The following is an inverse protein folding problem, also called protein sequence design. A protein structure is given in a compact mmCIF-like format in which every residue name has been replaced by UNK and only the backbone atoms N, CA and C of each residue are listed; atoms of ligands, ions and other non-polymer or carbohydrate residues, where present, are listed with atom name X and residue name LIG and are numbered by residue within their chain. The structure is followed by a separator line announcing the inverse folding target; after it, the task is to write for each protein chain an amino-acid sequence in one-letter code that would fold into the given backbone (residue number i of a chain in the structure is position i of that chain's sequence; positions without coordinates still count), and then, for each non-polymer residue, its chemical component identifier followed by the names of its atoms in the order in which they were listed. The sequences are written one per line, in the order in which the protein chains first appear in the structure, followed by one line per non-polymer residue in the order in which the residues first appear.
data_IF_956112411111
#
_entry.id   IF_956112411111
#
_cell.length_a   1.000
_cell.length_b   1.000
_cell.length_c   1.000
_cell.angle_alpha   90.00
_cell.angle_beta   90.00
_cell.angle_gamma   90.00
#
_symmetry.space_group_name_H-M   'P 1'
#
loop_
_entity.id
_entity.type
_entity.pdbx_description
1 polymer ?
#
# COMPACT_ATOMS: atom_id res chain seq x y z
N UNK A 1 -17.54 19.15 -2.41
CA UNK A 1 -16.52 19.04 -1.83
C UNK A 1 -14.67 18.98 -2.74
N UNK A 2 -13.88 20.06 -2.02
CA UNK A 2 -12.77 20.39 -2.61
C UNK A 2 -11.95 18.84 -3.28
N UNK A 3 -11.43 18.72 -4.29
CA UNK A 3 -10.73 17.11 -4.68
C UNK A 3 -9.94 17.03 -3.77
N UNK A 4 -8.62 18.39 -3.17
CA UNK A 4 -7.48 18.04 -2.64
C UNK A 4 -7.93 17.56 -1.28
N UNK A 5 -8.78 17.96 -0.66
CA UNK A 5 -9.46 17.89 0.92
C UNK A 5 -10.41 16.15 0.54
N UNK A 6 -11.03 16.00 -0.24
CA UNK A 6 -11.40 14.13 -0.53
C UNK A 6 -9.89 13.50 -0.52
N UNK A 7 -8.82 13.27 -1.21
CA UNK A 7 -7.89 13.06 -1.44
C UNK A 7 -7.55 12.49 -0.24
N UNK A 8 -7.06 13.87 0.96
CA UNK A 8 -6.15 14.21 2.06
C UNK A 8 -7.05 13.08 2.88
N UNK A 9 -8.64 13.35 2.75
CA UNK A 9 -9.29 12.27 4.30
C UNK A 9 -9.33 10.46 3.72
N UNK A 10 -9.64 10.60 2.56
CA UNK A 10 -9.50 8.82 1.92
C UNK A 10 -7.76 8.22 2.04
N UNK A 11 -6.71 9.58 1.51
CA UNK A 11 -5.26 8.78 2.27
C UNK A 11 -5.19 8.39 3.51
N UNK A 12 -5.93 9.58 4.26
CA UNK A 12 -5.76 8.92 5.81
C UNK A 12 -6.61 7.50 6.17
N UNK A 13 -7.79 7.50 5.54
CA UNK A 13 -8.63 6.40 5.99
C UNK A 13 -8.07 5.24 5.35
N UNK A 14 -7.20 5.45 4.29
CA UNK A 14 -6.21 4.04 3.73
C UNK A 14 -5.02 3.46 4.21
N UNK A 15 -4.22 4.90 4.86
CA UNK A 15 -2.89 4.45 5.70
C UNK A 15 -3.66 3.84 6.91
N UNK A 16 -4.63 4.54 7.58
CA UNK A 16 -4.99 3.97 8.72
C UNK A 16 -5.48 2.47 8.41
N UNK A 17 -6.39 1.90 7.70
CA UNK A 17 -6.81 0.61 7.48
C UNK A 17 -5.82 -0.32 6.88
N UNK A 18 -5.02 0.01 6.25
CA UNK A 18 -3.45 -0.69 5.47
C UNK A 18 -2.46 -1.09 7.12
N UNK A 19 -2.62 -0.21 7.21
CA UNK A 19 -1.55 -0.45 9.01
C UNK A 19 -1.77 -1.51 10.00
N UNK A 20 -3.26 -1.12 9.88
CA UNK A 20 -4.30 -1.85 11.15
C UNK A 20 -4.59 -3.62 10.58
N UNK A 21 -4.19 -3.43 8.85
CA UNK A 21 -4.52 -5.00 8.53
C UNK A 21 -3.01 -5.98 8.36
N UNK A 22 -2.29 -5.08 8.07
CA UNK A 22 -0.36 -5.29 8.42
C UNK A 22 -0.33 -5.81 9.87
N UNK A 23 -0.67 -5.06 10.73
CA UNK A 23 -0.35 -5.52 11.89
C UNK A 23 -0.96 -6.75 12.44
N UNK A 24 -2.65 -6.75 12.17
CA UNK A 24 -2.71 -8.25 12.05
C UNK A 24 -2.45 -9.32 11.24
N UNK A 25 -1.85 -8.93 9.78
CA UNK A 25 -1.29 -10.04 9.50
C UNK A 25 0.47 -10.36 9.86
N UNK A 26 0.45 -9.56 10.24
CA UNK A 26 2.26 -9.46 11.14
C UNK A 26 1.79 -10.39 12.22
N UNK A 27 0.66 -10.39 12.79
CA UNK A 27 0.81 -10.71 14.20
C UNK A 27 0.67 -12.69 13.75
N UNK A 28 -0.76 -12.74 12.92
CA UNK A 28 -0.72 -14.48 12.45
C UNK A 28 -0.08 -14.96 12.03
N UNK A 29 1.37 -14.03 11.06
CA UNK A 29 2.34 -14.63 10.13
C UNK A 29 3.56 -15.58 11.25
N UNK A 30 3.81 -13.72 12.30
CA UNK A 30 4.47 -14.31 12.98
C UNK A 30 4.77 -14.65 14.47
N UNK A 31 3.28 -14.24 14.94
CA UNK A 31 3.21 -14.61 16.30
C UNK A 31 2.87 -13.27 17.03
N UNK A 32 2.62 -13.58 18.27
CA UNK A 32 2.73 -12.50 19.13
C UNK A 32 4.17 -12.11 19.90
N UNK A 33 4.95 -13.04 20.00
CA UNK A 33 5.98 -12.99 21.07
C UNK A 33 7.74 -13.20 20.91
N UNK A 34 8.33 -12.40 20.42
CA UNK A 34 9.65 -12.44 21.01
C UNK A 34 10.75 -13.33 20.19
N UNK A 35 10.03 -14.43 19.41
CA UNK A 35 10.93 -15.24 18.75
C UNK A 35 11.81 -14.35 17.47
N UNK A 36 12.69 -14.58 17.29
CA UNK A 36 13.64 -13.91 15.85
C UNK A 36 12.68 -14.14 14.74
N UNK A 37 12.40 -13.18 13.34
CA UNK A 37 11.66 -12.99 12.56
C UNK A 37 12.67 -14.02 11.40
N UNK A 38 12.85 -14.90 10.46
CA UNK A 38 13.21 -15.78 9.83
C UNK A 38 13.24 -14.32 8.43
N UNK A 39 14.29 -13.83 8.19
CA UNK A 39 14.46 -13.21 6.82
C UNK A 39 14.40 -13.64 5.66
N UNK A 40 15.14 -15.07 5.22
CA UNK A 40 14.60 -15.84 4.00
C UNK A 40 14.35 -17.01 4.32
N UNK A 41 13.51 -17.27 2.77
CA UNK A 41 12.63 -18.25 2.82
C UNK A 41 11.14 -18.05 2.15
N UNK A 42 10.49 -19.36 2.10
CA UNK A 42 9.08 -18.97 1.98
C UNK A 42 8.39 -18.84 3.29
N UNK A 43 7.67 -18.00 3.44
CA UNK A 43 6.72 -17.76 4.73
C UNK A 43 7.53 -16.51 5.69
N UNK A 44 9.14 -16.55 4.93
CA UNK A 44 10.08 -15.84 5.51
C UNK A 44 9.48 -14.23 5.90
N UNK A 45 10.40 -13.36 5.79
CA UNK A 45 9.78 -11.59 6.20
C UNK A 45 9.89 -10.95 4.94
N UNK A 46 10.74 -11.02 4.12
CA UNK A 46 11.09 -10.87 2.83
C UNK A 46 10.03 -11.62 1.51
N UNK A 47 9.79 -12.96 1.68
CA UNK A 47 8.48 -13.41 1.06
C UNK A 47 7.26 -12.33 1.37
N UNK A 48 6.69 -12.47 2.61
CA UNK A 48 5.70 -11.82 3.01
C UNK A 48 5.64 -10.31 2.32
N UNK A 49 6.29 -9.52 2.19
CA UNK A 49 6.38 -8.37 0.99
C UNK A 49 5.64 -8.78 0.32
N UNK A 50 5.56 -9.68 -0.40
CA UNK A 50 4.77 -9.91 -2.36
C UNK A 50 3.23 -9.77 -1.42
N UNK A 51 2.85 -10.38 -1.01
CA UNK A 51 0.83 -10.67 -0.51
C UNK A 51 1.15 -9.33 0.07
N UNK A 52 1.84 -8.81 1.19
CA UNK A 52 1.35 -7.27 1.76
C UNK A 52 1.45 -6.69 0.22
N UNK A 53 2.66 -6.14 0.25
CA UNK A 53 2.84 -5.31 -1.10
C UNK A 53 1.91 -5.50 -1.91
N UNK A 54 1.26 -6.82 -2.93
CA UNK A 54 0.26 -6.49 -3.70
C UNK A 54 -0.75 -5.85 -3.10
N UNK A 55 -1.12 -6.64 -1.90
CA UNK A 55 -2.74 -5.96 -1.18
C UNK A 55 -2.57 -4.85 -1.05
N UNK A 56 -1.66 -4.19 -0.55
CA UNK A 56 -1.67 -2.59 -0.16
C UNK A 56 -1.90 -1.84 -1.79
N UNK A 57 -1.16 -2.49 -2.42
CA UNK A 57 -1.08 -1.44 -3.73
C UNK A 57 -2.49 -1.89 -4.48
N UNK A 58 -2.92 -2.91 -4.28
CA UNK A 58 -4.41 -2.82 -5.01
C UNK A 58 -5.33 -2.32 -4.06
N UNK A 59 -5.16 -2.63 -2.63
CA UNK A 59 -6.78 -2.05 -1.81
C UNK A 59 -6.17 -0.16 -1.83
N UNK A 60 -5.37 0.03 -2.04
CA UNK A 60 -5.41 1.65 -1.65
C UNK A 60 -5.53 2.11 -2.77
N UNK A 61 -5.62 1.70 -3.93
CA UNK A 61 -5.75 1.87 -4.94
C UNK A 61 -7.34 2.00 -5.71
N UNK A 62 -7.78 0.61 -5.46
CA UNK A 62 -8.74 -0.02 -5.79
C UNK A 62 -10.17 0.72 -5.32
N UNK A 63 -10.02 0.52 -4.18
CA UNK A 63 -11.33 0.99 -3.46
C UNK A 63 -11.53 2.63 -3.28
N UNK A 64 -10.32 3.06 -2.59
CA UNK A 64 -10.49 4.59 -2.93
C UNK A 64 -11.20 5.08 -4.14
N UNK A 65 -10.37 4.51 -5.39
CA UNK A 65 -10.78 4.99 -7.16
C UNK A 65 -12.27 4.39 -6.88
N UNK A 66 -12.69 3.54 -6.64
CA UNK A 66 -13.78 3.30 -6.71
C UNK A 66 -15.33 4.02 -6.45
N UNK A 67 -14.82 4.55 -4.71
CA UNK A 67 -15.63 5.50 -4.53
C UNK A 67 -15.50 6.77 -4.98
N UNK A 68 -14.32 7.64 -5.28
CA UNK A 68 -13.78 8.77 -5.94
C UNK A 68 -14.65 8.42 -7.34
N UNK A 69 -14.54 7.69 -8.10
CA UNK A 69 -15.31 7.88 -9.25
C UNK A 69 -17.20 7.62 -9.12
N UNK A 70 -17.06 6.97 -7.98
CA UNK A 70 -18.96 7.34 -7.82
C UNK A 70 -19.17 8.48 -7.09
N UNK A 71 -18.36 9.31 -6.27
CA UNK A 71 -18.63 10.97 -5.75
C UNK A 71 -18.58 11.85 -6.91
N UNK A 72 -17.82 11.53 -8.01
CA UNK A 72 -17.64 12.53 -8.98
C UNK A 72 -18.86 12.35 -10.06
N UNK A 73 -19.37 11.13 -10.16
CA UNK A 73 -20.71 10.82 -11.29
C UNK A 73 -21.61 11.63 -10.37
N UNK A 74 -21.88 11.46 -8.76
CA UNK A 74 -22.62 11.89 -8.29
C UNK A 74 -22.72 13.42 -7.93
N UNK A 75 -21.93 14.12 -8.38
CA UNK A 75 -21.29 15.62 -8.40
C UNK A 75 -20.87 15.59 -6.69
N UNK A 76 -20.86 14.93 -5.80
CA UNK A 76 -19.99 15.10 -4.67
C UNK A 76 -18.70 15.63 -4.33
N UNK A 77 -17.82 15.74 -5.52
CA UNK A 77 -16.53 15.73 -5.48
C UNK A 77 -16.55 16.37 -7.03
N UNK A 78 -15.48 17.69 -7.12
CA UNK A 78 -15.48 18.17 -8.34
C UNK A 78 -14.29 17.41 -9.18
N UNK A 79 -14.14 16.84 -10.40
CA UNK A 79 -13.01 16.72 -11.39
C UNK A 79 -11.56 17.42 -11.06
N UNK A 80 -10.07 17.23 -11.25
CA UNK A 80 -9.14 17.33 -11.16
C UNK A 80 -9.02 17.94 -12.71
N UNK A 81 -8.44 19.14 -12.80
CA UNK A 81 -7.90 19.76 -14.17
C UNK A 81 -6.73 19.64 -14.09
N UNK A 82 -6.38 17.85 -14.41
CA UNK A 82 -5.01 17.40 -14.49
C UNK A 82 -5.16 16.01 -15.42
N UNK A 83 -3.99 16.25 -15.86
CA UNK A 83 -3.69 14.60 -16.96
C UNK A 83 -2.98 13.68 -16.00
N UNK A 84 -3.66 12.35 -15.46
CA UNK A 84 -2.81 11.44 -14.60
C UNK A 84 -2.04 10.63 -15.74
N UNK A 85 -1.21 10.39 -15.32
CA UNK A 85 0.03 9.76 -15.84
C UNK A 85 -0.22 7.95 -16.12
N UNK A 86 -1.17 7.92 -15.06
CA UNK A 86 -2.10 6.40 -14.55
C UNK A 86 -2.66 6.07 -15.65
N UNK A 87 -3.54 4.64 -15.97
CA UNK A 87 -4.24 4.32 -16.51
C UNK A 87 -5.58 4.89 -16.08
N UNK A 88 -6.49 5.32 -17.33
CA UNK A 88 -7.94 5.18 -16.45
C UNK A 88 -8.78 4.55 -16.15
N UNK A 89 -8.63 2.93 -16.81
CA UNK A 89 -9.21 1.91 -16.37
C UNK A 89 -8.59 1.54 -14.73
N UNK A 90 -9.46 1.39 -14.13
CA UNK A 90 -9.89 1.33 -12.72
C UNK A 90 -8.93 0.11 -12.21
N UNK A 91 -9.21 -1.07 -12.79
CA UNK A 91 -8.37 -2.19 -13.00
C UNK A 91 -6.98 -2.40 -12.95
N UNK A 92 -7.12 -1.75 -13.99
CA UNK A 92 -5.65 -2.09 -14.40
C UNK A 92 -4.50 -1.17 -13.70
N UNK A 93 -5.06 0.11 -13.41
CA UNK A 93 -4.68 0.98 -12.75
C UNK A 93 -3.83 0.42 -11.11
N UNK A 94 -4.80 -0.40 -10.72
CA UNK A 94 -4.89 -1.00 -9.47
C UNK A 94 -4.51 -2.47 -9.33
N UNK A 95 -4.06 -3.08 -10.50
CA UNK A 95 -3.51 -4.32 -10.49
C UNK A 95 -1.76 -3.84 -10.89
N UNK A 96 -1.25 -2.70 -11.57
CA UNK A 96 -0.10 -2.17 -11.80
C UNK A 96 0.58 -1.43 -10.18
N UNK A 97 -0.28 -1.08 -9.36
CA UNK A 97 -0.11 -0.55 -8.55
C UNK A 97 -0.01 -1.79 -7.59
N UNK A 98 -0.38 -2.71 -7.65
CA UNK A 98 -0.33 -4.00 -6.30
C UNK A 98 1.21 -4.88 -6.85
N UNK A 99 1.37 -4.83 -8.15
CA UNK A 99 2.79 -5.35 -8.59
C UNK A 99 3.90 -4.30 -8.27
N UNK A 100 3.48 -2.72 -9.12
CA UNK A 100 5.13 -2.43 -7.90
C UNK A 100 5.01 -2.06 -7.05
N UNK A 101 4.13 -2.38 -5.60
CA UNK A 101 4.24 -2.54 -4.55
C UNK A 101 4.70 -3.57 -3.91
N UNK A 102 4.30 -4.70 -4.41
CA UNK A 102 5.04 -5.99 -4.16
C UNK A 102 6.76 -6.34 -4.75
N UNK A 103 7.08 -5.65 -5.78
CA UNK A 103 8.11 -5.58 -6.79
C UNK A 103 9.03 -4.83 -5.67
N UNK A 104 8.28 -3.44 -5.03
CA UNK A 104 8.66 -2.41 -4.85
C UNK A 104 9.44 -2.94 -3.03
N UNK A 105 8.30 -3.87 -2.58
CA UNK A 105 8.76 -4.06 -1.23
C UNK A 105 9.68 -5.25 -1.05
N UNK A 106 9.44 -6.41 -1.46
CA UNK A 106 10.27 -7.36 -2.31
C UNK A 106 12.00 -6.80 -2.42
N UNK A 107 12.28 -5.86 -3.23
CA UNK A 107 13.53 -5.17 -4.01
C UNK A 107 13.91 -4.52 -2.73
N UNK A 108 13.26 -3.25 -1.91
CA UNK A 108 13.94 -2.77 -1.28
C UNK A 108 14.34 -3.41 -0.02
N UNK A 109 13.30 -4.29 0.87
CA UNK A 109 13.60 -4.73 2.06
C UNK A 109 14.17 -5.76 1.63
N UNK A 110 14.52 -7.09 0.49
CA UNK A 110 15.67 -8.14 0.36
C UNK A 110 16.62 -7.29 0.52
N UNK A 111 17.36 -6.34 -0.79
CA UNK A 111 18.07 -5.58 -1.03
C UNK A 111 18.75 -5.05 0.16
N UNK A 112 18.08 -4.44 1.08
CA UNK A 112 18.74 -3.64 2.62
C UNK A 112 19.20 -5.06 3.27
N UNK A 113 18.29 -6.04 3.85
CA UNK A 113 18.47 -6.79 4.49
C UNK A 113 20.22 -7.90 4.11
N UNK A 114 19.88 -8.51 2.48
CA UNK A 114 21.07 -8.96 2.06
C UNK A 114 22.55 -8.11 2.19
N UNK A 115 22.33 -6.30 2.05
CA UNK A 115 23.22 -5.63 2.18
C UNK A 115 23.62 -5.64 3.52
N UNK A 116 23.31 -5.75 4.48
CA UNK A 116 23.32 -6.10 5.65
C UNK A 116 23.58 -7.57 6.24
N UNK A 117 23.73 -8.07 5.16
CA UNK A 117 23.93 -10.08 5.83
C UNK A 117 22.87 -10.16 7.50
N UNK A 118 21.81 -9.84 7.00
CA UNK A 118 21.02 -10.40 7.89
C UNK A 118 19.99 -11.63 7.80
N UNK A 119 20.40 -12.76 8.65
CA UNK A 119 19.41 -13.90 8.19
C UNK A 119 17.77 -13.70 9.34
N UNK A 120 18.07 -12.87 10.60
CA UNK A 120 16.78 -12.90 11.29
C UNK A 120 16.87 -11.19 11.75
N UNK A 121 15.58 -11.18 12.09
CA UNK A 121 15.71 -9.82 12.56
C UNK A 121 14.71 -9.69 14.01
N UNK A 122 15.16 -8.87 15.11
CA UNK A 122 14.42 -8.72 16.08
C UNK A 122 12.70 -8.44 15.90
N UNK A 123 11.95 -9.54 16.52
CA UNK A 123 10.36 -9.07 15.98
C UNK A 123 9.86 -7.61 16.44
N UNK A 124 10.05 -7.00 17.09
CA UNK A 124 9.75 -5.75 17.48
C UNK A 124 10.15 -4.26 16.35
N UNK A 125 11.47 -4.67 15.70
CA UNK A 125 12.47 -3.81 14.41
C UNK A 125 11.49 -4.70 13.21
N UNK A 126 11.41 -5.81 12.90
CA UNK A 126 10.75 -6.64 11.66
C UNK A 126 8.87 -5.86 11.51
N UNK A 127 8.20 -6.15 12.70
CA UNK A 127 7.01 -5.41 12.66
C UNK A 127 7.05 -3.58 12.60
N UNK A 128 7.81 -3.10 13.51
CA UNK A 128 8.02 -1.55 13.17
C UNK A 128 8.47 -1.12 11.53
N UNK A 129 9.43 -1.41 10.99
CA UNK A 129 9.78 -1.71 9.53
C UNK A 129 8.45 -2.14 8.75
N UNK A 130 7.51 -3.19 8.72
CA UNK A 130 6.73 -3.39 7.86
C UNK A 130 5.32 -2.68 8.03
N UNK A 131 5.02 -1.43 9.26
CA UNK A 131 4.17 -0.78 9.51
C UNK A 131 4.53 0.30 8.64
N UNK A 132 6.01 0.55 9.14
CA UNK A 132 6.35 2.09 8.58
C UNK A 132 6.01 2.07 7.04
N UNK A 133 6.99 0.67 6.45
CA UNK A 133 5.86 0.58 4.83
C UNK A 133 4.59 0.67 4.28
N UNK A 134 4.34 -0.04 5.22
CA UNK A 134 2.33 -0.30 4.83
C UNK A 134 1.73 1.53 4.99
N UNK A 135 2.26 2.20 5.96
CA UNK A 135 2.14 3.49 6.07
C UNK A 135 2.78 4.72 4.36
N UNK A 136 3.60 4.37 4.19
CA UNK A 136 4.54 4.47 3.10
C UNK A 136 3.80 4.44 1.89
N UNK A 137 3.71 3.03 1.67
CA UNK A 137 2.87 2.72 0.45
C UNK A 137 1.78 3.03 0.34
N UNK A 138 0.44 3.07 1.42
CA UNK A 138 -0.96 3.56 1.51
C UNK A 138 -0.87 4.74 1.43
N UNK A 139 0.30 5.86 1.30
CA UNK A 139 0.36 7.51 1.27
C UNK A 139 0.66 7.77 -0.03
N UNK A 140 1.73 6.69 -0.41
CA UNK A 140 2.11 7.09 -1.85
C UNK A 140 0.78 6.64 -2.97
N UNK A 141 0.24 5.04 -2.87
CA UNK A 141 -0.63 5.10 -3.89
C UNK A 141 -1.78 5.30 -3.90
N UNK A 142 -2.62 5.58 -2.70
CA UNK A 142 -3.80 6.35 -2.49
C UNK A 142 -4.47 7.29 -3.25
N UNK A 143 -3.16 8.33 -3.10
CA UNK A 143 -3.59 9.43 -3.84
C UNK A 143 -3.22 9.95 -5.05
N UNK A 144 -2.14 8.91 -5.70
CA UNK A 144 -2.12 8.89 -6.85
C UNK A 144 -3.54 8.22 -7.60
N UNK A 145 -3.72 6.90 -7.19
CA UNK A 145 -4.77 6.19 -7.87
C UNK A 145 -6.06 7.33 -7.71
N UNK A 146 -6.46 8.28 -6.18
CA UNK A 146 -7.79 9.01 -6.08
C UNK A 146 -7.36 10.18 -7.36
N UNK A 147 -6.25 10.44 -7.95
CA UNK A 147 -6.00 11.53 -8.71
C UNK A 147 -5.95 11.24 -10.00
N UNK A 148 -5.81 10.11 -10.63
CA UNK A 148 -5.92 9.21 -11.42
C UNK A 148 -7.60 8.97 -11.91
N UNK A 149 -8.65 9.10 -10.67
CA UNK A 149 -9.99 8.35 -10.26
C UNK A 149 -10.81 10.19 -10.70
N UNK A 150 -10.11 11.05 -10.51
CA UNK A 150 -10.62 12.21 -10.42
C UNK A 150 -10.29 12.92 -11.73
N UNK A 151 -9.44 12.74 -12.84
CA UNK A 151 -8.65 13.54 -13.42
C UNK A 151 -10.13 13.44 -14.66
N UNK A 152 -10.25 14.77 -15.46
CA UNK A 152 -10.97 14.60 -16.40
C UNK A 152 -10.56 13.54 -17.49
N UNK A 153 -11.41 12.56 -17.99
CA UNK A 153 -10.99 11.96 -19.14
C UNK A 153 -11.24 12.87 -20.64
#
# INVERSE_FOLDING_TARGET
MNPAAYIRRETGVSVVINTMLTLGFFLVAFGRSGAPVPVWGLGAYVFDFVPQGFMIGLMASLVPGALAGKALRSGRVAAVNARSPLPSALLVRSLLMAVCGAAAGVAISGGLLFALGLGQLPWGGALAAKLVWAVVLAALVTPAGLRAALARG
#
